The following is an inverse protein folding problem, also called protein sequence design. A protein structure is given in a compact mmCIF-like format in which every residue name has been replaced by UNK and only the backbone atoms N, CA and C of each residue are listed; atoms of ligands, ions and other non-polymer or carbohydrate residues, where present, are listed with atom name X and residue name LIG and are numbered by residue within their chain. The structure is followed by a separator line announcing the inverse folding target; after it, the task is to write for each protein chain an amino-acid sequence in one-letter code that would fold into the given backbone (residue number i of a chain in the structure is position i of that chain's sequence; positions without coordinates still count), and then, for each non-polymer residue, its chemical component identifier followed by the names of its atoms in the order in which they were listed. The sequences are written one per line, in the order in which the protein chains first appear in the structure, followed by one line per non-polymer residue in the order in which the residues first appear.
data_IF_081559749696
#
_entry.id   IF_081559749696
#
_cell.length_a   1.000
_cell.length_b   1.000
_cell.length_c   1.000
_cell.angle_alpha   90.00
_cell.angle_beta   90.00
_cell.angle_gamma   90.00
#
_symmetry.space_group_name_H-M   'P 1'
#
loop_
_entity.id
_entity.type
_entity.pdbx_description
1 polymer ?
#
# COMPACT_ATOMS: atom_id res chain seq x y z
N UNK A 1 -17.73 5.81 6.29
CA UNK A 1 -17.05 5.19 7.68
C UNK A 1 -17.61 6.31 8.71
N UNK A 2 -17.55 6.07 9.79
CA UNK A 2 -17.53 7.03 10.89
C UNK A 2 -15.58 7.56 11.72
N UNK A 3 -15.06 6.74 11.11
CA UNK A 3 -13.42 6.89 11.03
C UNK A 3 -12.79 7.60 10.14
N UNK A 4 -12.98 7.02 9.07
CA UNK A 4 -12.51 8.18 7.51
C UNK A 4 -12.81 9.74 7.65
N UNK A 5 -14.31 9.52 7.91
CA UNK A 5 -14.89 11.28 8.45
C UNK A 5 -13.60 11.82 9.30
N UNK A 6 -13.94 11.02 10.95
CA UNK A 6 -13.30 11.72 11.77
C UNK A 6 -11.49 12.27 11.28
N UNK A 7 -10.67 10.73 10.83
CA UNK A 7 -9.41 10.91 10.00
C UNK A 7 -9.57 12.45 9.17
N UNK A 8 -10.36 12.95 8.24
CA UNK A 8 -10.63 13.57 7.18
C UNK A 8 -10.44 15.19 8.24
N UNK A 9 -11.43 15.05 8.60
CA UNK A 9 -11.89 16.19 10.01
C UNK A 9 -10.07 16.61 10.68
N UNK A 10 -9.56 15.88 10.84
CA UNK A 10 -7.76 16.18 11.38
C UNK A 10 -7.09 15.87 10.23
N UNK A 11 -7.37 16.63 8.88
CA UNK A 11 -6.32 16.65 8.26
C UNK A 11 -5.76 15.07 7.62
N UNK A 12 -6.08 14.53 7.96
CA UNK A 12 -5.73 12.73 7.63
C UNK A 12 -6.54 11.97 6.75
N UNK A 13 -6.04 11.44 5.35
CA UNK A 13 -6.96 10.95 4.39
C UNK A 13 -6.00 9.73 4.53
N UNK A 14 -7.04 8.33 4.72
CA UNK A 14 -6.81 7.19 4.85
C UNK A 14 -8.01 6.31 4.11
N UNK A 15 -7.30 5.51 2.99
CA UNK A 15 -8.39 5.01 2.25
C UNK A 15 -8.39 4.22 1.02
N UNK A 16 -8.88 3.24 0.53
CA UNK A 16 -8.34 2.28 -0.58
C UNK A 16 -7.86 3.79 -1.85
N UNK A 17 -6.84 2.80 -2.54
CA UNK A 17 -6.63 3.88 -3.48
C UNK A 17 -7.40 4.42 -4.56
N UNK A 18 -7.48 3.67 -5.06
CA UNK A 18 -9.05 3.71 -6.11
C UNK A 18 -10.22 4.76 -5.49
N UNK A 19 -10.62 4.95 -4.19
CA UNK A 19 -11.09 6.14 -3.80
C UNK A 19 -10.37 7.54 -3.95
N UNK A 20 -9.03 7.17 -3.37
CA UNK A 20 -8.28 8.25 -3.63
C UNK A 20 -8.25 8.99 -4.62
N UNK A 21 -7.92 7.97 -5.95
CA UNK A 21 -8.08 8.75 -7.43
C UNK A 21 -9.50 9.22 -7.37
N UNK A 22 -10.88 9.01 -6.72
CA UNK A 22 -11.99 9.63 -7.17
C UNK A 22 -12.19 10.84 -6.36
N UNK A 23 -11.79 10.80 -5.68
CA UNK A 23 -11.58 11.89 -4.16
C UNK A 23 -10.78 13.11 -4.67
N UNK A 24 -9.42 12.77 -4.61
CA UNK A 24 -8.01 13.53 -4.10
C UNK A 24 -7.38 13.39 -5.57
N UNK A 25 -7.79 13.23 -6.80
CA UNK A 25 -7.09 13.14 -8.47
C UNK A 25 -6.13 14.29 -8.27
N UNK A 26 -6.00 15.28 -8.14
CA UNK A 26 -4.94 16.15 -8.53
C UNK A 26 -4.12 15.92 -7.03
N UNK A 27 -4.05 15.34 -5.91
CA UNK A 27 -3.26 14.88 -4.81
C UNK A 27 -2.12 13.73 -5.37
N UNK A 28 -3.42 12.27 -5.61
CA UNK A 28 -2.56 11.44 -6.36
C UNK A 28 -1.60 11.81 -7.45
N UNK A 29 -2.38 12.38 -8.47
CA UNK A 29 -1.50 12.35 -9.23
C UNK A 29 0.15 13.25 -9.89
N UNK A 30 0.16 14.25 -8.42
CA UNK A 30 1.29 14.83 -8.26
C UNK A 30 2.13 14.14 -7.69
N UNK A 31 2.44 12.78 -6.66
CA UNK A 31 2.63 11.83 -6.46
C UNK A 31 2.87 10.43 -6.69
N UNK A 32 1.88 9.92 -8.03
CA UNK A 32 1.98 8.62 -7.97
C UNK A 32 3.47 8.57 -9.29
N UNK A 33 4.18 7.69 -9.25
CA UNK A 33 5.38 7.36 -10.00
C UNK A 33 6.26 8.11 -10.09
N UNK A 34 6.57 9.12 -8.86
CA UNK A 34 7.43 10.15 -9.23
C UNK A 34 8.66 9.27 -7.79
N UNK A 35 8.67 8.02 -6.99
CA UNK A 35 9.76 7.48 -6.72
C UNK A 35 10.01 6.39 -7.29
N UNK A 36 8.91 5.43 -7.63
CA UNK A 36 9.21 4.27 -8.66
C UNK A 36 8.47 4.76 -9.67
N UNK A 37 8.94 4.73 -11.09
CA UNK A 37 8.86 5.14 -12.23
C UNK A 37 8.24 4.19 -12.77
N UNK A 38 7.61 4.59 -13.95
CA UNK A 38 7.24 3.46 -14.91
C UNK A 38 8.21 2.48 -15.19
N UNK A 39 9.22 2.77 -16.20
CA UNK A 39 10.26 2.16 -16.17
C UNK A 39 11.26 1.52 -15.26
N UNK A 40 11.01 1.68 -14.19
CA UNK A 40 11.78 1.23 -12.52
C UNK A 40 12.32 -0.16 -12.97
N UNK A 41 11.27 -1.27 -13.56
CA UNK A 41 11.56 -2.60 -13.21
C UNK A 41 10.25 -3.10 -13.98
N UNK A 42 10.31 -4.82 -14.40
CA UNK A 42 9.27 -5.36 -14.57
C UNK A 42 8.20 -5.47 -14.08
N UNK A 43 8.50 -5.12 -13.10
CA UNK A 43 6.83 -5.59 -11.73
C UNK A 43 6.50 -4.12 -11.69
N UNK A 44 7.09 -3.34 -11.75
CA UNK A 44 6.66 -1.92 -11.14
C UNK A 44 6.04 -1.64 -12.66
N UNK A 45 6.38 -1.77 -13.80
CA UNK A 45 5.94 -1.48 -14.89
C UNK A 45 4.08 -2.35 -15.35
N UNK A 46 4.21 -4.05 -14.90
CA UNK A 46 3.17 -4.43 -14.63
C UNK A 46 2.06 -3.58 -13.45
N UNK A 47 2.43 -3.94 -12.52
CA UNK A 47 1.88 -3.25 -11.18
C UNK A 47 1.40 -1.82 -11.84
N UNK A 48 2.08 -0.86 -12.30
CA UNK A 48 1.37 0.46 -12.70
C UNK A 48 0.48 0.38 -14.02
N UNK A 49 0.36 -1.01 -14.07
CA UNK A 49 -0.74 -1.21 -15.98
C UNK A 49 -2.41 -1.85 -14.87
N UNK A 50 -1.64 -2.96 -14.61
CA UNK A 50 -2.88 -3.30 -13.88
C UNK A 50 -3.15 -3.53 -12.35
N UNK A 51 -2.33 -3.07 -11.77
CA UNK A 51 -2.82 -2.76 -9.93
C UNK A 51 -4.67 -2.82 -9.94
N UNK A 52 -4.80 -3.08 -8.93
CA UNK A 52 -6.53 -3.01 -8.89
C UNK A 52 -6.87 -2.87 -7.43
N UNK A 53 -5.88 -3.19 -6.62
CA UNK A 53 -6.06 -2.57 -4.59
C UNK A 53 -4.69 -1.86 -4.40
N UNK A 54 -4.72 -1.85 -2.98
CA UNK A 54 -3.56 -1.25 -2.15
C UNK A 54 -4.47 0.46 -1.67
N UNK A 55 -3.84 1.36 -1.22
CA UNK A 55 -3.83 2.07 -0.15
C UNK A 55 -3.42 3.19 -0.21
N UNK A 56 -3.90 4.39 -0.29
CA UNK A 56 -4.06 6.17 -0.01
C UNK A 56 -4.06 6.47 1.63
N UNK A 57 -2.23 7.34 1.62
CA UNK A 57 -2.57 7.53 2.76
C UNK A 57 -1.77 9.16 2.79
N UNK A 58 -2.39 10.14 3.13
CA UNK A 58 -1.51 11.49 3.18
C UNK A 58 -1.81 11.94 4.70
N UNK A 59 -1.17 12.65 5.19
CA UNK A 59 -0.79 13.40 6.45
C UNK A 59 -0.65 15.06 6.36
N UNK A 60 -1.84 15.49 6.64
CA UNK A 60 -1.36 17.28 6.14
C UNK A 60 -0.14 17.50 7.56
N UNK A 61 0.31 18.56 6.81
CA UNK A 61 1.28 19.53 7.30
C UNK A 61 1.04 20.16 9.27
N UNK A 62 1.92 19.53 9.92
CA UNK A 62 2.35 19.91 11.57
C UNK A 62 0.94 18.76 12.16
N UNK A 63 0.12 17.84 11.48
CA UNK A 63 -0.15 16.98 11.89
C UNK A 63 -0.09 16.28 12.66
N UNK A 64 0.36 15.52 14.00
CA UNK A 64 0.67 14.27 14.84
C UNK A 64 -0.89 13.37 14.21
N UNK A 65 -0.30 12.09 14.24
CA UNK A 65 -1.42 11.17 14.08
C UNK A 65 -1.09 10.35 15.58
N UNK A 66 -1.83 10.65 16.11
CA UNK A 66 -1.71 9.75 17.43
C UNK A 66 -2.88 8.09 17.56
N UNK A 67 -2.80 7.78 16.16
CA UNK A 67 -3.71 6.40 16.30
C UNK A 67 -2.34 6.12 14.64
N UNK A 68 -2.58 4.45 15.32
CA UNK A 68 -1.36 3.71 14.45
C UNK A 68 -2.60 3.30 12.78
N UNK A 69 -1.94 3.94 11.76
CA UNK A 69 -3.09 3.53 10.87
C UNK A 69 -2.75 1.82 10.29
N UNK A 70 -3.35 1.01 9.85
CA UNK A 70 -3.29 -0.50 9.59
C UNK A 70 -4.07 -0.54 8.49
N UNK A 71 -3.40 -0.90 7.26
CA UNK A 71 -4.14 -1.87 6.49
C UNK A 71 -4.04 -3.35 6.62
N UNK A 72 -4.94 -4.47 6.17
CA UNK A 72 -4.66 -5.65 6.22
C UNK A 72 -5.19 -5.97 5.24
N UNK A 73 -4.27 -6.81 4.26
CA UNK A 73 -4.84 -7.48 3.07
C UNK A 73 -5.26 -9.09 3.10
N UNK A 74 -6.20 -9.16 2.97
CA UNK A 74 -6.31 -10.89 3.58
C UNK A 74 -6.84 -10.91 2.08
N UNK A 75 -6.09 -12.12 1.17
CA UNK A 75 -6.35 -12.73 -0.04
C UNK A 75 -7.58 -14.39 0.52
N UNK A 76 -8.53 -13.42 -0.02
CA UNK A 76 -9.42 -14.48 0.13
C UNK A 76 -10.04 -15.52 -1.04
N UNK A 77 -9.67 -15.09 -2.56
CA UNK A 77 -9.78 -15.62 -3.20
C UNK A 77 -8.83 -16.44 -4.00
N UNK A 78 -8.92 -17.66 -4.74
CA UNK A 78 -8.20 -18.32 -5.20
C UNK A 78 -7.19 -17.47 -6.36
N UNK A 79 -7.38 -16.30 -6.12
CA UNK A 79 -6.59 -15.44 -7.10
C UNK A 79 -5.29 -15.61 -7.59
N UNK A 80 -4.80 -16.10 -9.30
CA UNK A 80 -2.96 -16.49 -8.84
C UNK A 80 -2.38 -15.48 -8.83
N UNK A 81 -2.96 -14.16 -9.33
CA UNK A 81 -1.93 -12.89 -8.80
C UNK A 81 -3.33 -11.96 -7.99
N UNK A 82 -2.00 -10.95 -7.37
CA UNK A 82 -2.71 -9.80 -6.90
C UNK A 82 -1.28 -8.78 -6.78
N UNK A 83 -1.94 -7.66 -7.49
CA UNK A 83 -1.51 -6.57 -7.64
C UNK A 83 -2.30 -5.27 -7.22
N UNK A 84 -0.68 -4.69 -5.88
CA UNK A 84 -1.53 -3.52 -5.03
C UNK A 84 -0.77 -2.48 -4.88
N UNK A 85 -1.18 -1.25 -4.97
CA UNK A 85 -0.30 -0.11 -5.19
C UNK A 85 -0.69 0.48 -3.58
N UNK A 86 0.46 1.25 -2.91
CA UNK A 86 0.37 2.06 -1.54
C UNK A 86 1.16 3.50 -2.21
N UNK A 87 0.06 4.02 -1.65
CA UNK A 87 1.23 5.48 -1.83
C UNK A 87 0.74 6.58 -0.47
N UNK A 88 1.56 6.57 0.26
CA UNK A 88 2.18 7.33 1.41
C UNK A 88 2.38 8.66 1.55
N UNK A 89 2.13 9.57 1.69
CA UNK A 89 2.47 11.12 2.04
C UNK A 89 2.32 12.20 3.48
N UNK A 90 3.56 12.23 3.86
CA UNK A 90 3.60 12.62 5.19
C UNK A 90 4.36 13.70 4.69
N UNK A 91 3.54 15.48 5.19
CA UNK A 91 3.57 16.43 5.06
C UNK A 91 4.56 16.95 5.66
N UNK A 92 5.37 18.33 5.71
CA UNK A 92 6.00 19.23 6.42
C UNK A 92 5.66 19.06 7.75
N UNK A 93 6.52 18.39 8.99
CA UNK A 93 6.35 18.25 10.55
C UNK A 93 5.05 17.73 10.62
N UNK A 94 5.30 16.53 10.28
CA UNK A 94 3.32 15.60 10.50
C UNK A 94 3.91 14.17 10.83
N UNK A 95 3.37 13.64 11.58
CA UNK A 95 4.02 12.02 11.82
C UNK A 95 2.78 10.97 12.07
N UNK A 96 3.41 9.58 11.59
CA UNK A 96 2.49 8.83 11.49
C UNK A 96 3.16 7.47 11.94
N UNK A 97 2.55 6.59 12.29
CA UNK A 97 2.65 4.87 12.45
C UNK A 97 1.95 4.38 11.30
N UNK A 98 2.46 3.67 10.71
CA UNK A 98 1.86 3.03 9.58
C UNK A 98 2.21 1.76 9.94
N UNK A 99 1.43 0.30 9.56
CA UNK A 99 1.26 -0.83 9.16
C UNK A 99 0.94 -1.44 8.21
N UNK A 100 1.68 -2.23 7.34
CA UNK A 100 0.97 -3.33 6.13
C UNK A 100 0.88 -4.53 6.53
N UNK A 101 0.08 -5.29 6.48
CA UNK A 101 -0.06 -6.66 6.80
C UNK A 101 -0.77 -7.59 5.73
N UNK A 102 0.14 -8.82 5.25
CA UNK A 102 -0.43 -9.59 4.54
C UNK A 102 -0.24 -10.99 5.06
N UNK A 103 -1.31 -11.65 4.52
CA UNK A 103 -1.35 -13.25 4.28
C UNK A 103 -1.91 -14.12 3.83
N UNK A 104 -0.89 -14.62 3.23
CA UNK A 104 -1.62 -16.03 1.77
C UNK A 104 -2.42 -17.36 2.71
N UNK A 105 -3.39 -17.65 2.37
CA UNK A 105 -3.82 -19.19 2.44
C UNK A 105 -3.21 -20.20 1.93
N UNK A 106 -3.01 -21.28 2.59
CA UNK A 106 -2.48 -22.73 1.56
C UNK A 106 -3.22 -22.82 0.33
N UNK A 107 -2.48 -22.62 -0.95
CA UNK A 107 -3.11 -23.22 -1.96
C UNK A 107 -2.19 -23.73 -2.74
N UNK A 108 -2.81 -25.02 -3.69
CA UNK A 108 -2.09 -25.69 -4.34
C UNK A 108 -1.28 -25.56 -5.25
N UNK A 109 -2.19 -24.52 -6.10
CA UNK A 109 -1.24 -23.45 -7.34
C UNK A 109 -0.38 -21.85 -7.00
N UNK A 110 0.46 -22.15 -7.71
CA UNK A 110 1.67 -21.24 -7.27
C UNK A 110 0.71 -19.86 -7.65
N UNK A 111 0.87 -18.66 -6.69
CA UNK A 111 0.39 -17.45 -6.99
C UNK A 111 1.61 -16.18 -6.93
N UNK A 112 1.42 -15.07 -7.74
CA UNK A 112 1.89 -13.54 -7.60
C UNK A 112 1.30 -12.57 -6.56
N UNK A 113 2.52 -12.11 -5.86
CA UNK A 113 2.12 -10.63 -6.04
C UNK A 113 3.08 -9.99 -5.72
N UNK A 114 2.34 -9.01 -6.53
CA UNK A 114 3.36 -7.58 -6.89
C UNK A 114 2.88 -6.40 -6.23
N UNK A 115 3.28 -6.08 -5.36
CA UNK A 115 3.30 -5.01 -4.39
C UNK A 115 4.50 -3.91 -4.96
N UNK A 116 3.85 -2.63 -5.11
CA UNK A 116 4.34 -1.07 -5.04
C UNK A 116 3.81 -0.19 -4.13
N UNK A 117 4.93 0.55 -3.15
CA UNK A 117 5.07 1.10 -2.24
C UNK A 117 6.15 2.40 -2.66
N UNK A 118 4.96 3.59 -2.47
CA UNK A 118 5.46 5.00 -2.33
C UNK A 118 5.24 5.65 -1.67
N UNK A 119 6.56 5.91 -0.36
CA UNK A 119 6.71 6.68 0.18
C UNK A 119 7.39 8.07 0.43
N UNK A 120 6.45 9.39 1.12
CA UNK A 120 7.07 10.68 0.77
C UNK A 120 6.77 10.89 1.98
N UNK A 121 8.22 11.26 2.82
CA UNK A 121 8.39 11.76 3.81
C UNK A 121 8.75 13.20 3.64
N UNK A 122 8.35 14.62 3.71
CA UNK A 122 8.38 15.98 3.50
C UNK A 122 9.70 16.41 5.02
N UNK A 123 10.12 17.75 4.91
CA UNK A 123 10.52 18.08 5.40
C UNK A 123 10.39 18.25 7.25
N UNK A 124 11.04 17.72 7.95
CA UNK A 124 10.98 17.37 9.67
C UNK A 124 9.75 16.25 9.77
N UNK A 125 8.84 15.90 8.98
CA UNK A 125 8.20 14.90 8.75
C UNK A 125 8.37 13.71 9.65
N UNK A 126 7.97 12.77 10.28
CA UNK A 126 8.24 11.53 10.95
C UNK A 126 7.40 10.05 10.28
N UNK A 127 7.69 9.21 9.89
CA UNK A 127 7.19 7.93 9.43
C UNK A 127 8.09 6.69 10.08
N UNK A 128 6.84 5.87 11.02
CA UNK A 128 7.43 4.47 11.53
C UNK A 128 6.08 3.64 10.33
N UNK A 129 6.99 3.02 9.19
CA UNK A 129 6.55 2.21 8.49
C UNK A 129 6.70 0.37 8.72
N UNK A 130 5.98 -0.27 8.93
CA UNK A 130 6.24 -1.46 9.34
C UNK A 130 5.04 -2.59 8.27
N UNK A 131 6.14 -3.71 7.81
CA UNK A 131 5.16 -4.68 7.07
C UNK A 131 5.18 -5.97 8.29
N UNK A 132 4.20 -6.55 7.69
CA UNK A 132 3.81 -7.91 8.48
C UNK A 132 3.77 -8.86 7.34
N UNK A 133 4.56 -9.56 6.63
CA UNK A 133 4.29 -10.57 5.62
C UNK A 133 4.30 -12.08 6.06
N UNK A 134 3.18 -12.89 6.13
CA UNK A 134 3.35 -14.11 6.31
C UNK A 134 2.81 -14.79 5.26
N UNK A 135 3.52 -15.60 4.26
CA UNK A 135 3.75 -16.48 3.00
C UNK A 135 3.55 -18.04 3.24
N UNK A 136 3.07 -18.55 2.55
CA UNK A 136 3.36 -20.21 2.01
C UNK A 136 4.04 -19.86 0.96
N UNK A 137 5.26 -21.21 1.24
CA UNK A 137 6.47 -21.12 0.95
C UNK A 137 6.15 -22.19 -0.20
N UNK A 138 5.42 -22.68 -0.43
CA UNK A 138 4.90 -24.26 -1.17
C UNK A 138 5.38 -25.24 -0.84
N UNK A 139 4.76 -26.95 -0.88
CA UNK A 139 5.43 -27.65 -0.53
C UNK A 139 6.91 -28.14 -0.72
N UNK A 140 7.45 -29.65 -0.53
CA UNK A 140 8.62 -30.07 -0.52
C UNK A 140 9.20 -29.68 -1.86
N UNK A 141 8.33 -30.28 -2.86
CA UNK A 141 8.45 -30.08 -4.14
C UNK A 141 8.69 -28.98 -4.92
N UNK A 142 8.03 -27.56 -4.08
CA UNK A 142 8.37 -26.38 -4.61
C UNK A 142 6.78 -26.17 -5.42
N UNK A 143 5.92 -27.20 -5.26
CA UNK A 143 4.20 -27.22 -5.43
C UNK A 143 3.61 -25.89 -4.79
N UNK A 144 3.00 -25.14 -5.29
CA UNK A 144 2.02 -24.38 -4.77
C UNK A 144 2.68 -22.58 -4.34
N UNK A 145 2.51 -22.06 -3.03
CA UNK A 145 3.19 -21.25 -2.56
C UNK A 145 3.51 -19.62 -3.18
N UNK A 146 3.83 -18.98 -2.73
CA UNK A 146 3.24 -17.65 -3.07
C UNK A 146 5.19 -16.76 -3.58
N UNK A 147 5.04 -16.22 -4.69
CA UNK A 147 5.95 -15.17 -5.49
C UNK A 147 5.57 -13.98 -5.01
N UNK A 148 6.71 -13.28 -4.03
CA UNK A 148 6.31 -11.76 -3.82
C UNK A 148 7.31 -10.78 -4.23
N UNK A 149 6.91 -10.14 -5.35
CA UNK A 149 7.72 -9.07 -5.87
C UNK A 149 6.94 -7.83 -4.89
N UNK A 150 7.86 -7.25 -4.01
CA UNK A 150 7.61 -5.70 -3.34
C UNK A 150 8.64 -4.68 -4.14
N UNK A 151 8.27 -3.80 -4.90
CA UNK A 151 8.92 -2.43 -4.96
C UNK A 151 8.65 -1.02 -3.86
#
# INVERSE_FOLDING_TARGET
DTITNFLLKTGIIFIPFFDGINYFPYLIFSYVGTIVSLEDNFFATLNSIIFSGGSFCFIAKNIKCNINLSTYFRTQSEDFAQFERTLLIVSNSASVIYTEGCSAPIFLESQLHVALVEILVKHKGTLNYSTVQNWYRGDQSGEGGLYNFTT
#
